data_IF_398096707205
#
_entry.id   IF_398096707205
#
_cell.length_a   1.000
_cell.length_b   1.000
_cell.length_c   1.000
_cell.angle_alpha   90.00
_cell.angle_beta   90.00
_cell.angle_gamma   90.00
#
_symmetry.space_group_name_H-M   'P 1'
#
loop_
_entity.id
_entity.type
_entity.pdbx_description
1 polymer ?
#
# COMPACT_ATOMS: atom_id res chain seq x y z
N UNK A 1 5.79 -5.31 28.55
CA UNK A 1 5.46 -4.98 27.54
C UNK A 1 4.07 -5.28 27.17
N UNK A 2 2.79 -4.95 26.72
CA UNK A 2 1.65 -5.78 26.24
C UNK A 2 1.94 -6.33 25.07
N UNK A 3 1.47 -7.54 24.74
CA UNK A 3 2.02 -8.05 23.43
C UNK A 3 1.60 -7.78 22.34
N UNK A 4 0.85 -6.63 22.76
CA UNK A 4 0.47 -5.87 21.18
C UNK A 4 1.54 -4.61 20.73
N UNK A 5 2.09 -3.92 21.72
CA UNK A 5 3.27 -3.12 21.39
C UNK A 5 4.40 -3.89 21.13
N UNK A 6 4.43 -4.88 21.64
CA UNK A 6 5.87 -6.01 21.20
C UNK A 6 5.49 -6.25 19.55
N UNK A 7 3.95 -6.61 18.94
CA UNK A 7 3.85 -6.65 17.88
C UNK A 7 4.32 -5.68 17.04
N UNK A 8 3.96 -4.39 17.37
CA UNK A 8 4.27 -3.01 16.92
C UNK A 8 5.78 -2.87 16.13
N UNK A 9 6.82 -3.39 17.83
CA UNK A 9 8.06 -3.44 17.55
C UNK A 9 8.63 -4.35 16.71
N UNK A 10 8.47 -5.33 17.20
CA UNK A 10 8.71 -6.44 16.08
C UNK A 10 8.58 -6.01 14.57
N UNK A 11 7.65 -5.73 14.04
CA UNK A 11 6.93 -5.31 12.87
C UNK A 11 7.64 -3.90 12.27
N UNK A 12 7.61 -3.23 13.46
CA UNK A 12 8.74 -1.67 12.90
C UNK A 12 10.51 -2.34 12.81
N UNK A 13 11.04 -3.13 13.50
CA UNK A 13 11.98 -3.64 13.65
C UNK A 13 12.42 -4.49 11.84
N UNK A 14 11.66 -5.24 12.51
CA UNK A 14 11.54 -5.85 10.66
C UNK A 14 11.35 -5.04 9.33
N UNK A 15 10.46 -4.05 9.42
CA UNK A 15 10.56 -3.07 8.05
C UNK A 15 11.83 -2.79 7.75
N UNK A 16 12.89 -1.69 8.67
CA UNK A 16 13.98 -1.58 8.40
C UNK A 16 14.66 -2.89 7.69
N UNK A 17 14.65 -3.94 8.56
CA UNK A 17 14.89 -5.20 8.27
C UNK A 17 14.94 -5.32 6.00
N UNK A 18 13.25 -5.27 6.15
CA UNK A 18 12.89 -5.39 4.84
C UNK A 18 13.33 -4.31 3.98
N UNK A 19 13.27 -2.88 4.44
CA UNK A 19 13.76 -1.78 3.61
C UNK A 19 15.14 -1.84 3.18
N UNK A 20 16.09 -2.70 4.13
CA UNK A 20 17.59 -3.07 3.65
C UNK A 20 17.38 -3.95 2.43
N UNK A 21 16.93 -5.34 2.81
CA UNK A 21 16.82 -6.39 1.65
C UNK A 21 16.29 -6.05 0.81
N UNK A 22 15.56 -5.45 0.50
CA UNK A 22 14.98 -5.23 -0.79
C UNK A 22 15.71 -3.92 -1.73
N UNK A 23 16.44 -3.82 -1.05
CA UNK A 23 17.86 -2.84 -2.25
C UNK A 23 18.56 -4.17 -2.53
N UNK A 24 19.14 -5.34 -1.71
CA UNK A 24 20.06 -6.35 -2.34
C UNK A 24 19.14 -7.44 -3.30
N UNK A 25 17.75 -7.61 -2.61
CA UNK A 25 16.87 -8.97 -3.29
C UNK A 25 15.63 -8.63 -3.94
N UNK A 26 14.94 -8.92 -5.24
CA UNK A 26 14.19 -8.46 -5.83
C UNK A 26 12.67 -9.07 -6.04
N UNK A 27 11.98 -8.81 -5.04
CA UNK A 27 10.76 -9.65 -4.96
C UNK A 27 10.01 -9.96 -6.38
N UNK A 28 10.06 -11.15 -6.70
CA UNK A 28 9.55 -11.51 -7.53
C UNK A 28 8.22 -11.39 -8.43
N UNK A 29 7.70 -10.43 -8.35
CA UNK A 29 6.58 -10.15 -9.29
C UNK A 29 6.61 -8.83 -10.30
N UNK A 30 5.18 -9.06 -11.08
CA UNK A 30 5.11 -8.00 -12.07
C UNK A 30 6.56 -8.03 -13.40
N UNK A 31 6.99 -6.80 -13.23
CA UNK A 31 7.83 -6.84 -14.57
C UNK A 31 9.42 -7.22 -14.24
N UNK A 32 9.66 -7.68 -12.70
CA UNK A 32 10.78 -8.23 -11.87
C UNK A 32 10.53 -9.78 -11.48
N UNK A 33 9.65 -10.41 -12.59
CA UNK A 33 9.65 -11.90 -12.04
C UNK A 33 10.07 -12.59 -12.57
N UNK A 34 11.02 -13.83 -11.85
CA UNK A 34 11.84 -15.01 -12.17
C UNK A 34 11.58 -16.22 -11.97
N UNK A 35 11.42 -17.40 -12.67
CA UNK A 35 11.24 -18.49 -12.12
C UNK A 35 12.10 -19.05 -10.65
N UNK A 36 13.49 -17.78 -10.46
CA UNK A 36 14.11 -18.20 -9.16
C UNK A 36 13.03 -18.60 -7.85
N UNK A 37 11.69 -17.69 -8.02
CA UNK A 37 11.00 -17.56 -6.86
C UNK A 37 9.82 -18.42 -6.55
N UNK A 38 10.11 -19.86 -7.39
CA UNK A 38 9.12 -20.72 -7.21
C UNK A 38 8.18 -20.90 -8.04
N UNK A 39 7.04 -21.35 -8.08
CA UNK A 39 5.78 -21.97 -8.52
C UNK A 39 5.11 -20.74 -9.06
N UNK A 40 4.80 -20.46 -10.25
CA UNK A 40 4.00 -19.27 -10.91
C UNK A 40 2.42 -20.00 -10.61
N UNK A 41 2.17 -18.47 -9.88
CA UNK A 41 0.25 -18.20 -10.33
C UNK A 41 -0.11 -17.25 -11.26
N UNK A 42 -1.27 -17.41 -11.53
CA UNK A 42 -2.38 -16.60 -12.15
C UNK A 42 -1.98 -15.24 -11.18
N UNK A 43 -1.52 -14.15 -12.25
CA UNK A 43 -1.41 -12.94 -11.27
C UNK A 43 -2.74 -12.42 -10.41
N UNK A 44 -4.04 -11.95 -11.19
CA UNK A 44 -5.06 -11.63 -10.59
C UNK A 44 -5.26 -12.43 -9.97
N UNK A 45 -5.37 -13.69 -9.73
CA UNK A 45 -6.04 -14.75 -8.74
C UNK A 45 -4.31 -14.10 -7.38
N UNK A 46 -3.59 -14.02 -8.06
CA UNK A 46 -2.43 -14.10 -6.46
C UNK A 46 -2.55 -12.61 -5.82
N UNK A 47 -3.12 -11.66 -6.65
CA UNK A 47 -3.52 -10.49 -6.04
C UNK A 47 -4.76 -10.58 -5.24
N UNK A 48 -5.43 -10.91 -5.88
CA UNK A 48 -6.87 -11.21 -4.86
C UNK A 48 -6.94 -12.59 -3.64
N UNK A 49 -5.91 -13.05 -3.40
CA UNK A 49 -5.73 -14.17 -2.69
C UNK A 49 -4.64 -13.58 -1.73
N UNK A 50 -3.88 -12.65 -1.65
CA UNK A 50 -3.33 -11.62 -1.30
C UNK A 50 -3.73 -10.98 -0.15
N UNK A 51 -4.77 -10.06 -0.96
CA UNK A 51 -5.31 -8.69 -0.72
C UNK A 51 -6.66 -8.57 0.26
N UNK A 52 -7.14 -9.90 -0.14
CA UNK A 52 -8.51 -10.01 0.23
C UNK A 52 -8.41 -10.35 2.06
N UNK A 53 -7.04 -11.19 2.38
CA UNK A 53 -7.39 -11.63 3.63
C UNK A 53 -7.02 -10.40 5.00
N UNK A 54 -6.94 -9.38 4.18
CA UNK A 54 -6.77 -8.07 5.66
C UNK A 54 -8.22 -7.58 5.49
N UNK A 55 -9.01 -7.76 4.48
CA UNK A 55 -10.31 -6.91 3.66
C UNK A 55 -11.14 -8.33 5.06
N UNK A 56 -11.00 -8.88 5.28
CA UNK A 56 -12.01 -10.10 5.68
C UNK A 56 -11.27 -10.14 7.53
N UNK A 57 -10.34 -10.30 7.57
CA UNK A 57 -9.43 -10.14 9.11
C UNK A 57 -9.78 -8.90 10.01
N UNK A 58 -10.21 -7.90 8.92
CA UNK A 58 -10.30 -6.58 9.75
C UNK A 58 -11.96 -6.78 10.22
N UNK A 59 -12.69 -6.81 9.16
CA UNK A 59 -14.29 -7.01 9.39
C UNK A 59 -13.94 -7.94 10.58
N UNK A 60 -13.62 -9.14 10.37
CA UNK A 60 -13.82 -10.39 11.90
C UNK A 60 -13.46 -10.17 12.63
N UNK A 61 -12.25 -8.71 12.92
CA UNK A 61 -11.95 -7.96 14.12
C UNK A 61 -13.04 -7.07 14.51
N UNK A 62 -13.64 -6.27 13.56
CA UNK A 62 -14.78 -5.62 14.27
C UNK A 62 -16.01 -6.21 14.77
N UNK A 63 -16.39 -7.29 13.84
CA UNK A 63 -17.65 -8.13 14.34
C UNK A 63 -17.67 -8.54 15.79
N UNK A 64 -16.26 -9.17 15.87
CA UNK A 64 -15.99 -9.52 17.30
C UNK A 64 -15.87 -8.82 18.75
N UNK A 65 -15.70 -7.72 18.06
CA UNK A 65 -15.44 -6.26 19.18
C UNK A 65 -16.75 -6.10 19.72
N UNK A 66 -16.58 -5.22 21.34
CA UNK A 66 -17.05 -4.74 22.12
C UNK A 66 -17.50 -3.54 21.07
N UNK A 67 -16.97 -2.54 20.16
CA UNK A 67 -17.06 -1.48 19.83
C UNK A 67 -17.64 -1.71 18.35
N UNK A 68 -18.84 -3.04 17.92
CA UNK A 68 -19.37 -2.84 17.12
C UNK A 68 -20.46 -2.11 16.13
N UNK A 69 -20.70 -1.11 17.14
CA UNK A 69 -21.91 0.36 17.44
C UNK A 69 -21.42 1.46 17.16
N UNK A 70 -19.79 1.79 17.50
CA UNK A 70 -19.56 2.85 17.84
C UNK A 70 -18.98 3.28 16.38
N UNK A 71 -19.59 4.54 16.38
CA UNK A 71 -20.26 5.22 14.41
C UNK A 71 -18.64 5.71 14.37
N UNK A 72 -17.51 6.06 15.15
CA UNK A 72 -16.58 6.66 14.89
C UNK A 72 -15.08 5.47 14.52
N UNK A 73 -15.39 4.07 15.07
CA UNK A 73 -14.94 3.05 14.55
C UNK A 73 -15.28 2.76 13.32
N UNK A 74 -16.42 2.41 13.13
CA UNK A 74 -17.08 2.03 11.49
C UNK A 74 -16.57 2.82 10.54
N UNK A 75 -16.74 4.22 11.18
CA UNK A 75 -16.46 5.57 9.67
C UNK A 75 -14.72 5.27 9.50
N UNK A 76 -13.85 5.14 10.40
CA UNK A 76 -12.44 4.48 10.53
C UNK A 76 -12.15 3.37 9.54
N UNK A 77 -13.21 2.30 10.06
CA UNK A 77 -13.38 1.02 9.72
C UNK A 77 -13.60 1.25 7.93
N UNK A 78 -14.17 2.11 7.38
CA UNK A 78 -15.25 2.03 6.09
C UNK A 78 -13.96 2.49 5.24
N UNK A 79 -13.52 3.83 6.06
CA UNK A 79 -12.03 4.00 5.52
C UNK A 79 -11.05 3.37 5.08
N UNK A 80 -10.89 2.12 5.70
CA UNK A 80 -10.14 1.21 5.30
C UNK A 80 -10.60 0.20 4.51
N UNK A 81 -12.10 -0.02 4.34
CA UNK A 81 -12.05 -0.76 3.75
C UNK A 81 -12.26 -0.95 2.44
N UNK A 82 -12.43 0.94 2.09
CA UNK A 82 -12.40 0.94 0.80
C UNK A 82 -11.54 0.97 -0.12
N UNK A 83 -10.07 1.28 0.61
CA UNK A 83 -8.79 1.00 0.28
C UNK A 83 -8.79 -0.42 -0.40
N UNK A 84 -9.04 -1.37 0.38
CA UNK A 84 -8.84 -2.46 0.53
C UNK A 84 -9.91 -3.54 -0.44
N UNK A 85 -11.45 -2.73 -0.55
CA UNK A 85 -12.20 -3.33 -1.61
C UNK A 85 -11.28 -3.25 -2.96
N UNK A 86 -10.92 -1.84 -3.20
CA UNK A 86 -10.77 -1.28 -4.35
C UNK A 86 -9.37 -2.32 -4.73
N UNK A 87 -8.39 -2.52 -3.68
CA UNK A 87 -7.44 -2.99 -3.92
C UNK A 87 -7.43 -4.65 -4.04
N UNK A 88 -8.23 -5.43 -3.92
CA UNK A 88 -8.39 -6.71 -3.80
C UNK A 88 -9.50 -7.27 -4.84
N UNK A 89 -10.35 -6.41 -4.68
CA UNK A 89 -11.51 -6.83 -5.69
C UNK A 89 -11.95 -5.78 -7.14
N UNK A 90 -11.11 -4.89 -7.15
CA UNK A 90 -11.19 -3.73 -8.61
C UNK A 90 -9.96 -4.47 -9.04
N UNK A 91 -8.89 -3.78 -8.63
CA UNK A 91 -7.68 -3.40 -9.02
C UNK A 91 -7.23 -4.53 -9.79
N UNK A 92 -7.44 -5.67 -9.43
CA UNK A 92 -6.49 -6.76 -9.77
C UNK A 92 -7.75 -7.58 -10.95
N UNK A 93 -8.77 -7.36 -11.26
CA UNK A 93 -10.04 -7.53 -12.35
C UNK A 93 -9.03 -6.37 -13.46
N UNK A 94 -9.27 -5.04 -12.87
CA UNK A 94 -8.55 -4.01 -14.15
C UNK A 94 -7.23 -4.44 -14.25
N UNK A 95 -6.67 -5.17 -14.13
CA UNK A 95 -4.75 -5.25 -14.64
C UNK A 95 -5.14 -6.36 -16.32
N UNK A 96 -4.05 -5.10 -16.87
CA UNK A 96 -3.76 -5.57 -18.00
C UNK A 96 -2.25 -6.33 -18.66
N UNK A 97 -1.83 -7.16 -19.63
CA UNK A 97 -0.63 -8.05 -19.63
C UNK A 97 -0.93 -9.52 -18.91
N UNK A 98 -0.20 -10.74 -19.79
CA UNK A 98 0.37 -11.73 -19.21
C UNK A 98 1.86 -11.61 -18.29
N UNK A 99 0.98 -11.73 -17.06
CA UNK A 99 2.31 -11.74 -15.89
C UNK A 99 2.10 -12.86 -14.91
N UNK A 100 2.99 -13.19 -14.49
CA UNK A 100 2.79 -14.39 -13.36
C UNK A 100 2.86 -13.64 -12.02
N UNK A 101 2.76 -14.32 -10.76
CA UNK A 101 3.49 -13.87 -9.37
C UNK A 101 3.69 -14.83 -9.17
N UNK A 102 4.88 -14.80 -8.17
CA UNK A 102 5.11 -15.86 -7.43
C UNK A 102 4.50 -16.46 -6.12
N UNK A 103 4.47 -18.03 -5.76
CA UNK A 103 2.83 -18.34 -5.12
C UNK A 103 4.32 -17.71 -3.63
N UNK A 104 5.22 -17.64 -3.63
CA UNK A 104 5.85 -17.48 -2.05
C UNK A 104 5.45 -15.82 -1.69
N UNK A 105 5.71 -15.06 -3.01
CA UNK A 105 5.64 -13.53 -2.55
C UNK A 105 4.14 -12.99 -2.55
N UNK A 106 2.90 -14.11 -2.64
CA UNK A 106 1.70 -14.09 -2.21
C UNK A 106 1.60 -14.45 -1.18
N UNK A 107 1.98 -15.44 -1.02
CA UNK A 107 2.01 -15.96 0.69
C UNK A 107 2.61 -15.37 1.68
N UNK A 108 3.56 -14.41 1.57
CA UNK A 108 4.06 -13.30 2.37
C UNK A 108 3.38 -11.87 2.57
N UNK A 109 2.72 -12.20 1.23
CA UNK A 109 2.18 -10.26 1.34
C UNK A 109 0.84 -10.94 1.69
N UNK A 110 0.35 -12.15 2.10
CA UNK A 110 -1.07 -12.52 2.74
C UNK A 110 -0.88 -12.41 4.10
N UNK A 111 0.17 -12.99 4.83
CA UNK A 111 0.76 -13.37 6.01
C UNK A 111 1.49 -11.81 6.23
N UNK A 112 1.80 -10.71 5.79
CA UNK A 112 2.23 -9.76 6.14
C UNK A 112 -0.03 -8.14 6.27
N UNK A 113 -0.39 -8.87 5.42
CA UNK A 113 -1.81 -8.50 5.30
C UNK A 113 -2.81 -8.39 6.50
N UNK A 114 -2.61 -9.88 7.01
CA UNK A 114 -3.28 -10.66 8.04
C UNK A 114 -2.24 -9.78 9.38
N UNK A 115 -0.95 -9.86 9.40
CA UNK A 115 -0.48 -9.06 10.54
C UNK A 115 -1.04 -7.51 10.95
N UNK A 116 -1.00 -7.27 9.71
CA UNK A 116 -1.54 -5.12 9.24
C UNK A 116 -3.21 -5.12 10.07
N UNK A 117 -3.49 -5.98 9.49
CA UNK A 117 -5.09 -6.18 10.03
C UNK A 117 -5.37 -5.96 11.52
N UNK A 118 -4.48 -7.34 12.30
CA UNK A 118 -4.60 -7.09 13.77
C UNK A 118 -3.70 -5.86 14.07
N UNK A 119 -2.91 -5.16 13.10
CA UNK A 119 -2.22 -3.95 13.85
C UNK A 119 -3.27 -2.75 14.18
N UNK A 120 -3.94 -3.11 13.25
CA UNK A 120 -4.98 -1.42 12.75
C UNK A 120 -5.81 -1.93 13.42
N UNK A 121 -6.78 -3.05 13.09
CA UNK A 121 -8.18 -3.82 14.17
C UNK A 121 -7.61 -3.88 15.49
N UNK A 122 -6.39 -4.48 15.94
CA UNK A 122 -6.20 -4.52 17.46
C UNK A 122 -6.23 -2.86 17.57
N UNK A 123 -5.73 -2.00 17.16
CA UNK A 123 -5.51 -0.49 17.56
C UNK A 123 -6.85 -0.06 17.98
N UNK A 124 -7.93 -0.12 16.92
CA UNK A 124 -8.79 0.17 16.59
C UNK A 124 -10.06 -0.17 17.81
N UNK A 125 -10.07 -1.51 17.71
CA UNK A 125 -11.18 -2.35 18.37
C UNK A 125 -10.93 -2.81 19.87
N UNK A 126 -9.50 -3.01 19.88
CA UNK A 126 -9.62 -3.32 21.32
C UNK A 126 -8.38 -2.98 22.19
N UNK A 127 -7.62 -1.94 21.71
CA UNK A 127 -6.39 -1.64 22.26
C UNK A 127 -6.59 0.17 22.98
N UNK A 128 -7.02 0.54 21.98
CA UNK A 128 -7.32 2.10 22.23
C UNK A 128 -7.63 2.53 23.63
N UNK A 129 -7.69 3.61 24.11
CA UNK A 129 -9.11 3.52 25.66
C UNK A 129 -10.50 3.74 24.64
N UNK A 130 -11.25 3.45 25.70
CA UNK A 130 -12.71 3.14 25.51
C UNK A 130 -13.42 4.77 25.21
N UNK A 131 -12.43 5.95 25.87
CA UNK A 131 -13.35 7.19 25.78
C UNK A 131 -11.92 7.82 24.26
N UNK A 132 -11.29 6.75 23.61
CA UNK A 132 -10.40 7.74 22.63
C UNK A 132 -11.30 8.05 21.13
N UNK A 133 -12.35 6.86 20.93
CA UNK A 133 -12.70 7.33 19.90
C UNK A 133 -14.54 7.63 19.67
N UNK A 134 -14.54 8.52 20.87
CA UNK A 134 -15.70 9.20 20.74
C UNK A 134 -16.12 10.15 19.47
N UNK A 135 -17.34 10.07 18.95
CA UNK A 135 -18.51 10.69 17.98
C UNK A 135 -17.72 12.28 17.80
N UNK A 136 -17.18 13.16 19.24
CA UNK A 136 -16.32 14.19 18.65
C UNK A 136 -15.42 14.01 17.96
N UNK A 137 -14.44 12.74 18.12
CA UNK A 137 -13.41 12.72 17.05
C UNK A 137 -13.43 12.47 15.83
N UNK A 138 -14.83 12.50 15.25
CA UNK A 138 -15.28 13.18 13.40
C UNK A 138 -14.92 14.62 13.23
N UNK A 139 -14.72 15.40 14.75
CA UNK A 139 -14.40 16.54 14.12
C UNK A 139 -13.12 17.29 14.72
N UNK A 140 -12.60 16.16 14.76
CA UNK A 140 -11.28 16.86 15.11
C UNK A 140 -10.03 17.68 14.19
N UNK A 141 -9.15 18.33 14.14
CA UNK A 141 -8.20 18.07 12.82
C UNK A 141 -7.76 17.13 12.69
N UNK A 142 -7.30 16.05 13.52
CA UNK A 142 -6.57 14.93 13.07
C UNK A 142 -7.57 13.97 11.91
N UNK A 143 -8.37 14.02 12.75
CA UNK A 143 -9.55 12.92 11.61
C UNK A 143 -9.70 13.84 10.43
N UNK A 144 -10.17 15.08 10.51
CA UNK A 144 -10.48 15.80 9.23
C UNK A 144 -9.39 15.66 8.15
N UNK A 145 -8.24 16.39 8.59
CA UNK A 145 -6.98 16.76 7.73
C UNK A 145 -6.39 15.08 7.42
N UNK A 146 -6.55 14.32 8.03
CA UNK A 146 -5.90 12.86 8.16
C UNK A 146 -6.86 12.04 7.01
N UNK A 147 -7.83 12.39 7.01
CA UNK A 147 -9.23 11.80 6.01
C UNK A 147 -8.40 12.37 4.79
N UNK A 148 -8.98 14.22 4.59
CA UNK A 148 -8.56 14.13 3.51
C UNK A 148 -7.41 14.22 2.32
N UNK A 149 -6.34 13.81 3.35
CA UNK A 149 -4.76 13.33 2.95
C UNK A 149 -4.74 11.93 2.23
N UNK A 150 -5.90 11.18 3.43
CA UNK A 150 -5.97 9.86 2.85
C UNK A 150 -6.83 9.62 1.51
N UNK A 151 -7.77 9.65 0.76
CA UNK A 151 -8.20 10.29 0.14
C UNK A 151 -7.64 11.07 -1.64
N UNK A 152 -7.03 12.23 -1.13
CA UNK A 152 -5.72 12.68 -1.89
C UNK A 152 -5.15 11.51 -1.75
N UNK A 153 -4.22 10.78 -1.59
CA UNK A 153 -3.19 9.63 -1.42
C UNK A 153 -4.08 8.47 -2.59
N UNK A 154 -5.12 8.41 -1.88
CA UNK A 154 -5.98 7.42 -2.98
C UNK A 154 -6.32 7.71 -4.18
N UNK A 155 -7.18 8.73 -4.47
CA UNK A 155 -6.95 9.50 -5.44
C UNK A 155 -5.92 9.82 -6.79
N UNK A 156 -4.60 9.93 -5.93
CA UNK A 156 -3.25 9.63 -6.89
C UNK A 156 -2.95 8.22 -6.97
N UNK A 157 -3.53 7.33 -6.45
CA UNK A 157 -2.64 6.40 -6.52
C UNK A 157 -3.25 5.59 -7.98
N UNK A 158 -4.87 5.31 -7.68
CA UNK A 158 -5.71 4.88 -8.56
C UNK A 158 -5.67 5.37 -10.07
N UNK A 159 -5.59 7.26 -10.14
CA UNK A 159 -5.26 8.09 -11.36
C UNK A 159 -3.93 7.50 -11.71
N UNK A 160 -2.87 7.11 -11.01
CA UNK A 160 -1.76 6.43 -11.87
C UNK A 160 -1.78 4.93 -12.01
N UNK A 161 -2.45 4.17 -11.98
CA UNK A 161 -2.68 3.19 -12.39
C UNK A 161 -3.25 3.26 -13.38
N UNK A 162 -4.58 3.63 -13.60
CA UNK A 162 -5.27 4.13 -14.48
C UNK A 162 -4.32 4.56 -15.84
N UNK A 163 -3.40 5.47 -15.34
CA UNK A 163 -2.60 5.78 -16.36
C UNK A 163 -1.40 4.54 -17.22
N UNK A 164 -0.88 3.61 -15.63
CA UNK A 164 0.02 2.75 -16.26
C UNK A 164 -1.00 1.45 -17.24
N UNK A 165 -1.84 1.16 -16.49
CA UNK A 165 -2.47 0.76 -17.23
C UNK A 165 -3.14 0.76 -18.58
N UNK A 166 -3.31 1.66 -19.10
CA UNK A 166 -3.52 2.49 -20.53
C UNK A 166 -1.89 2.75 -21.21
N UNK A 167 -0.54 2.75 -20.59
CA UNK A 167 0.40 2.49 -21.37
C UNK A 167 0.47 1.95 -22.91
N UNK A 168 -0.02 0.95 -22.18
CA UNK A 168 -0.12 -0.09 -23.94
C UNK A 168 -1.54 -0.56 -24.34
N UNK A 169 -1.22 -0.56 -25.40
CA UNK A 169 -2.72 -0.85 -26.38
C UNK A 169 -2.78 -2.52 -26.67
N UNK A 170 -4.07 -3.12 -26.61
CA UNK A 170 -4.29 -4.39 -26.73
C UNK A 170 -3.04 -4.70 -27.81
N UNK A 171 -2.26 -6.19 -27.45
CA UNK A 171 -1.34 -6.45 -28.53
C UNK A 171 0.28 -6.16 -28.36
N UNK A 172 0.31 -4.53 -27.53
CA UNK A 172 1.63 -4.00 -27.74
C UNK A 172 2.23 -4.64 -26.40
N UNK A 173 3.66 -5.17 -26.71
CA UNK A 173 4.68 -5.36 -25.92
C UNK A 173 5.53 -4.13 -25.61
N UNK A 174 5.72 -3.12 -26.40
CA UNK A 174 7.25 -1.93 -25.63
C UNK A 174 7.24 -1.46 -24.72
N UNK A 175 7.88 -0.88 -24.01
CA UNK A 175 7.81 -0.23 -23.05
C UNK A 175 7.87 1.11 -22.94
N UNK A 176 7.20 2.36 -22.12
CA UNK A 176 6.92 3.51 -22.39
C UNK A 176 6.54 3.99 -20.80
N UNK A 177 7.65 5.12 -20.92
CA UNK A 177 7.55 6.08 -19.87
C UNK A 177 6.36 6.59 -19.51
N UNK A 178 5.24 6.58 -18.51
CA UNK A 178 4.58 6.88 -17.90
C UNK A 178 4.64 8.86 -17.76
N UNK A 179 3.16 9.23 -18.11
CA UNK A 179 3.29 11.06 -18.32
C UNK A 179 1.90 11.23 -17.70
N UNK A 180 1.68 12.63 -17.46
CA UNK A 180 0.83 13.04 -16.86
C UNK A 180 0.15 13.06 -15.22
N UNK A 181 -0.34 13.81 -14.90
CA UNK A 181 -0.70 13.53 -13.32
C UNK A 181 0.65 13.63 -12.35
N UNK A 182 0.68 12.72 -11.33
CA UNK A 182 2.04 12.93 -10.53
C UNK A 182 3.36 12.41 -11.20
N UNK A 183 3.40 11.55 -12.74
CA UNK A 183 4.12 11.22 -13.04
C UNK A 183 4.98 12.37 -14.26
N UNK A 184 4.32 13.79 -13.61
CA UNK A 184 5.73 14.87 -13.89
C UNK A 184 6.53 14.72 -12.64
N UNK A 185 6.46 14.54 -11.55
CA UNK A 185 7.28 14.68 -10.76
C UNK A 185 7.84 13.50 -9.99
N UNK A 186 7.38 12.34 -10.21
CA UNK A 186 7.96 10.85 -9.86
C UNK A 186 7.82 9.87 -10.81
N UNK A 187 8.82 9.23 -10.73
CA UNK A 187 8.40 7.41 -11.79
C UNK A 187 7.71 6.49 -11.13
N UNK A 188 7.50 6.42 -10.06
CA UNK A 188 6.24 5.48 -8.90
C UNK A 188 5.32 6.17 -8.51
N UNK A 189 4.02 7.51 -9.16
CA UNK A 189 3.67 7.88 -8.95
C UNK A 189 2.71 7.04 -7.88
N UNK A 190 2.32 5.82 -8.62
CA UNK A 190 1.30 5.16 -7.89
C UNK A 190 1.31 5.12 -6.40
N UNK A 191 3.00 4.68 -6.32
CA UNK A 191 3.49 4.47 -4.75
C UNK A 191 3.43 5.75 -4.18
N UNK A 192 3.71 6.64 -4.55
CA UNK A 192 3.42 7.92 -3.83
C UNK A 192 1.91 8.20 -3.37
N UNK A 193 1.10 8.13 -4.30
CA UNK A 193 -0.47 8.35 -3.58
C UNK A 193 -0.56 7.32 -2.47
N UNK A 194 -0.07 6.09 -2.61
CA UNK A 194 -0.50 4.63 -1.50
C UNK A 194 0.19 5.05 -0.29
N UNK A 195 1.85 6.13 -0.54
CA UNK A 195 2.43 6.34 1.18
C UNK A 195 1.48 7.08 1.79
N UNK A 196 0.93 8.33 0.63
CA UNK A 196 0.05 9.42 1.02
C UNK A 196 -1.01 8.96 1.56
N UNK A 197 -1.49 8.33 1.47
CA UNK A 197 -2.54 7.86 1.45
C UNK A 197 -2.77 6.82 3.19
N UNK A 198 -1.64 6.04 3.25
CA UNK A 198 -1.07 5.63 4.79
C UNK A 198 -0.79 6.66 5.73
N UNK A 199 0.04 7.64 4.93
CA UNK A 199 0.10 8.87 6.09
C UNK A 199 -0.94 9.56 6.84
N UNK A 200 -1.98 9.63 5.92
CA UNK A 200 -3.25 10.00 5.81
C UNK A 200 -3.75 9.42 6.88
N UNK A 201 -4.25 7.85 6.79
CA UNK A 201 -4.76 6.94 7.60
C UNK A 201 -3.74 6.96 9.17
N UNK A 202 -2.76 7.15 9.31
CA UNK A 202 -1.95 7.28 10.42
C UNK A 202 -2.30 8.71 11.23
N UNK A 203 -2.69 9.80 10.61
CA UNK A 203 -3.08 11.37 11.01
C UNK A 203 -4.34 10.94 11.55
N UNK A 204 -5.38 10.12 10.61
CA UNK A 204 -6.99 10.35 10.98
C UNK A 204 -7.15 9.48 11.94
N UNK A 205 -6.25 8.29 12.09
CA UNK A 205 -6.31 7.72 13.55
C UNK A 205 -5.58 7.65 15.06
N UNK A 206 -4.61 8.78 14.42
CA UNK A 206 -3.81 9.17 15.61
C UNK A 206 -3.27 7.74 16.31
N UNK A 207 -2.94 7.15 15.54
CA UNK A 207 -2.30 5.23 16.13
C UNK A 207 -1.12 5.20 15.82
N UNK A 208 0.13 4.42 16.95
CA UNK A 208 1.07 4.28 16.64
C UNK A 208 0.75 3.02 15.32
N UNK A 209 -0.01 2.09 15.61
CA UNK A 209 -0.31 0.97 14.17
C UNK A 209 0.04 1.67 12.70
N UNK A 210 -0.69 2.99 12.92
CA UNK A 210 -1.15 3.61 11.76
C UNK A 210 0.33 3.96 11.30
N UNK A 211 1.43 4.74 12.16
CA UNK A 211 3.17 5.58 12.13
C UNK A 211 3.63 3.95 11.50
N UNK A 212 3.49 2.64 12.57
CA UNK A 212 4.24 1.59 11.79
C UNK A 212 3.80 1.23 10.47
N UNK A 213 2.62 1.41 10.00
CA UNK A 213 2.32 0.71 8.31
C UNK A 213 2.75 2.01 7.48
N UNK A 214 2.71 3.25 7.70
CA UNK A 214 3.41 4.17 6.73
C UNK A 214 5.14 3.79 7.13
N UNK A 215 5.36 3.06 8.34
CA UNK A 215 6.71 3.05 8.23
C UNK A 215 7.09 1.54 7.21
N UNK A 216 6.23 0.67 6.97
CA UNK A 216 6.33 -0.85 6.31
C UNK A 216 5.88 -0.17 4.86
N UNK A 217 4.89 0.48 4.70
CA UNK A 217 4.31 1.12 3.27
C UNK A 217 5.72 1.61 2.30
N UNK A 218 6.69 2.90 3.33
CA UNK A 218 7.55 3.23 2.71
C UNK A 218 8.72 1.99 2.29
N UNK A 219 8.81 0.98 3.46
CA UNK A 219 10.00 0.07 3.67
C UNK A 219 9.79 -0.77 1.74
N UNK A 220 8.40 -1.00 1.86
CA UNK A 220 8.57 -1.81 0.68
C UNK A 220 8.60 -1.02 -0.65
N UNK A 221 7.76 -0.12 -0.65
CA UNK A 221 7.64 1.05 -1.75
C UNK A 221 8.70 1.53 -2.53
N UNK A 222 9.60 2.27 -1.76
CA UNK A 222 10.65 3.00 -1.92
C UNK A 222 11.98 2.02 -2.75
N UNK A 223 12.26 0.82 -1.97
CA UNK A 223 13.09 0.30 -2.66
C UNK A 223 12.84 -0.41 -4.07
N UNK A 224 11.33 -0.42 -4.28
CA UNK A 224 10.79 -0.64 -5.38
C UNK A 224 10.67 0.24 -6.77
N UNK A 225 10.40 1.53 -5.74
CA UNK A 225 10.04 2.68 -6.53
C UNK A 225 11.46 3.35 -7.31
N UNK A 226 12.62 3.09 -6.39
CA UNK A 226 14.16 2.84 -7.01
C UNK A 226 15.01 1.88 -7.91
N UNK A 227 14.51 0.93 -8.19
CA UNK A 227 14.28 -0.31 -9.66
C UNK A 227 13.71 0.40 -10.34
N UNK A 228 12.83 0.65 -10.18
CA UNK A 228 11.90 0.84 -11.35
C UNK A 228 12.19 2.19 -12.02
N UNK A 229 13.02 3.40 -11.27
CA UNK A 229 13.65 4.66 -11.34
C UNK A 229 14.81 4.07 -12.13
N UNK A 230 15.58 3.30 -11.89
CA UNK A 230 16.45 2.65 -12.66
C UNK A 230 16.79 2.08 -14.02
N UNK A 231 15.53 1.18 -13.98
CA UNK A 231 14.57 0.23 -15.18
C UNK A 231 14.52 1.45 -16.18
N UNK A 232 13.79 2.63 -15.98
CA UNK A 232 13.45 3.31 -16.93
C UNK A 232 14.94 4.22 -17.35
N UNK A 233 15.82 4.53 -16.72
CA UNK A 233 16.91 5.23 -16.56
C UNK A 233 17.55 4.45 -17.70
N UNK A 234 17.67 3.28 -17.55
CA UNK A 234 18.76 1.99 -18.53
C UNK A 234 17.90 2.12 -19.63
N UNK A 235 16.33 2.39 -19.82
CA UNK A 235 15.66 2.73 -21.44
C UNK A 235 15.16 4.14 -22.39
N UNK A 236 15.14 5.39 -20.72
CA UNK A 236 14.58 6.71 -21.09
C UNK A 236 15.66 7.40 -20.50
N UNK A 237 17.12 6.74 -20.62
CA UNK A 237 17.81 7.99 -19.79
C UNK A 237 17.51 9.39 -20.31
N UNK A 238 18.00 10.03 -21.38
CA UNK A 238 18.11 11.46 -22.20
C UNK A 238 16.47 11.65 -21.81
N UNK A 239 15.08 11.62 -21.80
CA UNK A 239 13.82 11.64 -21.64
C UNK A 239 13.75 11.89 -19.82
N UNK A 240 14.34 11.34 -19.23
CA UNK A 240 14.32 11.33 -17.38
C UNK A 240 15.25 12.24 -16.77
N UNK A 241 16.91 12.33 -17.57
CA UNK A 241 17.60 13.37 -17.19
C UNK A 241 16.73 14.67 -17.67
N UNK A 242 16.21 14.96 -18.76
CA UNK A 242 15.67 16.26 -19.09
C UNK A 242 14.20 16.96 -18.05
N UNK A 243 13.63 15.57 -17.72
CA UNK A 243 12.30 15.84 -16.58
C UNK A 243 12.56 16.11 -15.26
N UNK A 244 14.22 15.52 -14.78
CA UNK A 244 14.71 15.57 -13.85
C UNK A 244 13.40 14.98 -12.31
N UNK A 245 12.74 14.09 -12.96
CA UNK A 245 11.99 13.51 -12.04
C UNK A 245 12.38 12.69 -11.54
N UNK A 246 12.12 12.45 -9.80
CA UNK A 246 12.23 11.61 -8.79
C UNK A 246 11.66 10.53 -8.54
N UNK A 247 12.03 9.23 -7.63
CA UNK A 247 11.73 8.21 -7.49
C UNK A 247 9.95 7.70 -7.38
N UNK A 248 9.86 8.38 -5.86
CA UNK A 248 8.78 8.45 -5.35
C UNK A 248 8.23 9.91 -4.20
N UNK A 249 9.21 10.32 -3.96
CA UNK A 249 8.80 12.13 -3.05
C UNK A 249 9.04 12.71 -4.47
N UNK A 250 8.47 13.64 -4.46
CA UNK A 250 8.42 14.75 -5.55
C UNK A 250 9.50 15.96 -4.96
N UNK A 251 10.68 15.72 -5.65
CA UNK A 251 11.84 17.10 -5.24
C UNK A 251 12.77 16.61 -4.82
N UNK A 252 12.88 15.24 -3.56
CA UNK A 252 13.36 14.68 -3.02
C UNK A 252 14.16 13.56 -3.49
N UNK A 253 13.48 12.22 -3.52
CA UNK A 253 13.67 11.01 -3.38
C UNK A 253 13.14 9.80 -4.72
#
# INVERSE_FOLDING_TARGET
MDGYYILLLIMSVLAVVVFIALYFVEAGYGVFYSKKWGVPINNKLGWVLMELPVFVTMLVLWLRSSRVDNITCIVILVIFEIHYLHRSLVFPFLMRGKSNMALIIMLLGMLFNCVNALMQGGWLFYKSPDDYYTIDWLTTPQFIIGTIIFFVGMIINIHSDNIIRNLRKNGDTKHYLPKGGMFKYVTSANYFGELVEWIGFAILTYSLSGVVFVLWTFANLAPRAARIYNHYKSEFGDELDTKKVKRIIPFIY
#
